data_IF_864541891760
#
_entry.id   IF_864541891760
#
_cell.length_a   1.000
_cell.length_b   1.000
_cell.length_c   1.000
_cell.angle_alpha   90.00
_cell.angle_beta   90.00
_cell.angle_gamma   90.00
#
_symmetry.space_group_name_H-M   'P 1'
#
loop_
_entity.id
_entity.type
_entity.pdbx_description
1 polymer ?
#
# COMPACT_ATOMS: atom_id res chain seq x y z
N UNK A 1 -4.84 1.75 -3.41
CA UNK A 1 -5.37 3.35 -3.34
C UNK A 1 -4.60 3.64 -4.24
N UNK A 2 -4.92 4.36 -5.46
CA UNK A 2 -4.05 4.82 -6.32
C UNK A 2 -4.30 6.69 -6.10
N UNK A 3 -3.30 7.41 -6.54
CA UNK A 3 -3.01 8.62 -6.33
C UNK A 3 -2.54 9.18 -7.50
N UNK A 4 -3.28 10.28 -8.30
CA UNK A 4 -3.03 10.73 -9.35
C UNK A 4 -2.87 12.87 -9.77
N UNK A 5 -1.98 12.77 -10.24
CA UNK A 5 -2.28 14.50 -10.92
C UNK A 5 -3.10 14.50 -11.57
N UNK A 6 -3.56 15.76 -11.87
CA UNK A 6 -5.10 15.87 -12.56
C UNK A 6 -4.89 15.37 -13.83
N UNK A 7 -5.78 14.62 -14.65
CA UNK A 7 -5.85 14.24 -15.92
C UNK A 7 -4.89 13.04 -16.14
N UNK A 8 -4.80 12.20 -14.73
CA UNK A 8 -4.09 10.90 -15.10
C UNK A 8 -4.63 10.00 -14.21
N UNK A 9 -5.30 9.05 -15.14
CA UNK A 9 -6.75 8.11 -14.34
C UNK A 9 -5.57 6.22 -14.97
N UNK A 10 -5.71 5.52 -13.80
CA UNK A 10 -5.24 3.81 -14.43
C UNK A 10 -5.42 3.81 -15.84
N UNK A 11 -4.22 3.69 -16.44
CA UNK A 11 -4.30 3.25 -18.13
C UNK A 11 -4.04 4.20 -18.53
N UNK A 12 -3.90 5.50 -18.33
CA UNK A 12 -3.57 6.91 -19.00
C UNK A 12 -2.25 6.20 -20.15
N UNK A 13 -2.50 6.93 -21.00
CA UNK A 13 -1.04 7.10 -22.04
C UNK A 13 -0.19 7.34 -21.48
N UNK A 14 1.18 6.70 -21.13
CA UNK A 14 2.26 7.83 -20.92
C UNK A 14 2.44 7.92 -19.20
N UNK A 15 1.50 7.71 -18.68
CA UNK A 15 1.49 7.30 -16.92
C UNK A 15 2.94 6.69 -16.66
N UNK A 16 3.53 7.85 -15.45
CA UNK A 16 4.11 6.60 -14.67
C UNK A 16 3.74 6.75 -13.44
N UNK A 17 4.23 4.94 -12.62
CA UNK A 17 3.47 5.12 -11.44
C UNK A 17 4.38 4.57 -10.56
N UNK A 18 4.67 5.48 -9.62
CA UNK A 18 5.80 5.53 -8.72
C UNK A 18 5.04 4.32 -7.18
N UNK A 19 5.65 3.42 -7.51
CA UNK A 19 5.35 2.17 -6.37
C UNK A 19 6.76 1.37 -5.41
N UNK A 20 6.53 0.95 -4.37
CA UNK A 20 7.49 0.07 -3.90
C UNK A 20 7.94 -0.84 -4.38
N UNK A 21 9.62 -0.77 -4.69
CA UNK A 21 10.24 -1.83 -4.86
C UNK A 21 10.11 -2.79 -4.23
N UNK A 22 9.85 -4.09 -5.44
CA UNK A 22 9.79 -5.53 -5.34
C UNK A 22 7.97 -5.71 -5.02
N UNK A 23 6.84 -5.03 -4.55
CA UNK A 23 5.75 -4.99 -4.16
C UNK A 23 4.71 -5.23 -5.11
N UNK A 24 3.74 -6.18 -4.64
CA UNK A 24 2.62 -6.49 -5.32
C UNK A 24 2.06 -5.26 -6.39
N UNK A 25 1.85 -4.14 -5.86
CA UNK A 25 1.43 -3.16 -6.51
C UNK A 25 2.69 -2.37 -8.24
N UNK A 26 3.70 -2.94 -7.98
CA UNK A 26 4.92 -2.47 -8.77
C UNK A 26 4.73 -3.70 -9.74
N UNK A 27 4.75 -5.24 -9.25
CA UNK A 27 3.92 -6.85 -10.36
C UNK A 27 2.78 -5.59 -10.64
N UNK A 28 1.51 -5.55 -10.38
CA UNK A 28 0.44 -5.07 -10.99
C UNK A 28 0.43 -3.99 -12.16
N UNK A 29 1.59 -2.83 -11.95
CA UNK A 29 1.95 -1.84 -13.32
C UNK A 29 2.66 -2.31 -13.87
N UNK A 30 3.36 -3.63 -13.93
CA UNK A 30 4.06 -4.15 -14.89
C UNK A 30 3.42 -4.74 -15.72
N UNK A 31 2.16 -5.67 -14.89
CA UNK A 31 1.46 -6.69 -15.81
C UNK A 31 0.55 -5.67 -16.28
N UNK A 32 -0.18 -4.66 -15.95
CA UNK A 32 -0.81 -3.61 -17.24
C UNK A 32 -0.35 -3.08 -18.15
N UNK A 33 1.44 -3.04 -17.89
CA UNK A 33 1.73 -2.67 -19.56
C UNK A 33 2.12 -0.91 -19.23
N UNK A 34 1.74 -0.78 -17.93
CA UNK A 34 2.36 0.73 -17.80
C UNK A 34 3.72 0.93 -16.95
N UNK A 35 4.30 2.13 -17.11
CA UNK A 35 5.97 2.42 -16.77
C UNK A 35 5.91 2.47 -15.33
N UNK A 36 6.38 1.34 -14.63
CA UNK A 36 6.65 1.36 -13.03
C UNK A 36 7.43 2.51 -12.72
N UNK A 37 8.05 3.05 -11.97
CA UNK A 37 9.18 4.04 -11.17
C UNK A 37 8.92 3.31 -9.77
N UNK A 38 10.23 2.72 -9.47
CA UNK A 38 10.32 2.13 -8.01
C UNK A 38 10.84 3.05 -6.98
N UNK A 39 10.22 2.81 -5.62
CA UNK A 39 11.07 3.31 -4.49
C UNK A 39 10.62 2.69 -3.49
N UNK A 40 11.56 3.09 -2.59
CA UNK A 40 12.41 2.46 -1.14
C UNK A 40 11.62 3.18 -0.10
N UNK A 41 11.32 4.22 -0.32
CA UNK A 41 10.26 4.55 0.92
C UNK A 41 9.00 6.06 0.22
N UNK A 42 8.17 6.23 1.48
CA UNK A 42 7.31 7.21 1.23
C UNK A 42 7.95 8.65 0.42
N UNK A 43 8.99 9.45 1.47
CA UNK A 43 9.68 9.92 0.85
C UNK A 43 9.83 10.13 -0.44
N UNK A 44 10.28 9.16 -0.44
CA UNK A 44 11.13 9.11 -2.52
C UNK A 44 9.55 8.87 -3.41
N UNK A 45 8.44 8.52 -3.17
CA UNK A 45 7.87 8.76 -3.59
C UNK A 45 7.04 9.95 -3.84
N UNK A 46 7.15 10.74 -2.33
CA UNK A 46 6.55 11.87 -3.36
C UNK A 46 7.42 12.89 -3.38
N UNK A 47 8.76 12.63 -3.84
CA UNK A 47 10.12 13.21 -4.66
C UNK A 47 9.98 13.13 -6.09
N UNK A 48 9.49 12.00 -6.08
CA UNK A 48 9.28 11.36 -7.73
C UNK A 48 7.69 11.92 -8.64
N UNK A 49 6.94 12.53 -7.45
CA UNK A 49 6.03 13.35 -7.80
C UNK A 49 5.89 14.39 -8.16
N UNK A 50 7.18 15.52 -7.25
CA UNK A 50 7.09 16.75 -7.08
C UNK A 50 7.80 16.70 -8.40
N UNK A 51 8.91 16.02 -8.77
CA UNK A 51 10.24 16.08 -9.51
C UNK A 51 9.64 16.11 -10.79
N UNK A 52 8.14 15.59 -11.16
CA UNK A 52 7.68 15.25 -11.92
C UNK A 52 7.67 13.91 -13.37
N UNK A 53 8.89 12.92 -12.22
CA UNK A 53 9.22 11.38 -12.29
C UNK A 53 8.37 10.77 -12.53
N UNK A 54 7.14 10.46 -12.11
CA UNK A 54 5.82 10.41 -11.89
C UNK A 54 4.79 11.03 -11.79
N UNK A 55 3.67 10.44 -12.38
CA UNK A 55 2.24 11.19 -12.27
C UNK A 55 1.28 10.59 -11.79
N UNK A 56 1.09 9.50 -10.99
CA UNK A 56 0.90 8.69 -10.26
C UNK A 56 1.40 7.96 -9.37
N UNK A 57 0.68 7.38 -7.77
CA UNK A 57 0.85 6.67 -6.78
C UNK A 57 0.32 5.85 -6.89
N UNK A 58 0.62 4.08 -6.44
CA UNK A 58 -0.52 3.09 -6.06
C UNK A 58 0.43 2.75 -4.61
N UNK A 59 -0.33 2.89 -3.46
CA UNK A 59 0.04 2.38 -2.49
C UNK A 59 -0.70 1.10 -1.72
N UNK A 60 -0.69 0.38 -0.94
CA UNK A 60 -1.38 -0.52 -0.22
C UNK A 60 -2.09 0.76 0.80
N UNK A 61 -3.48 0.13 1.19
CA UNK A 61 -4.32 1.06 1.72
C UNK A 61 -3.58 1.49 3.12
N UNK A 62 -2.78 1.05 4.11
CA UNK A 62 -1.99 1.60 5.12
C UNK A 62 -1.29 2.28 4.98
N UNK A 63 0.09 2.48 3.91
CA UNK A 63 0.73 3.15 3.42
C UNK A 63 -0.45 4.80 2.87
N UNK A 64 -1.26 4.72 2.57
CA UNK A 64 -2.21 5.48 1.66
C UNK A 64 -2.74 6.45 3.08
N UNK A 65 -3.25 5.56 4.34
CA UNK A 65 -2.97 6.41 5.32
C UNK A 65 -2.01 7.70 5.54
N UNK A 66 -0.55 6.59 5.96
CA UNK A 66 0.55 7.29 6.32
C UNK A 66 0.85 9.07 4.94
N UNK A 67 0.49 8.39 4.12
CA UNK A 67 1.03 9.54 2.81
C UNK A 67 -0.31 10.41 3.21
N UNK A 68 -1.06 10.68 3.39
CA UNK A 68 -2.36 11.42 3.48
C UNK A 68 -2.23 12.13 4.67
N UNK A 69 -1.22 11.69 6.10
CA UNK A 69 -0.78 12.62 6.61
C UNK A 69 0.56 13.53 6.79
N UNK A 70 1.10 13.57 5.64
CA UNK A 70 2.34 14.02 5.44
C UNK A 70 1.94 15.52 4.80
N UNK A 71 2.43 15.92 4.73
CA UNK A 71 1.83 17.80 4.22
C UNK A 71 2.76 17.87 3.00
N UNK A 72 3.63 17.57 2.51
CA UNK A 72 4.85 17.55 1.27
C UNK A 72 3.47 16.64 0.47
N UNK A 73 2.82 15.17 0.54
CA UNK A 73 2.18 14.81 -0.03
C UNK A 73 0.62 15.40 -0.33
N UNK A 74 0.33 15.90 0.55
CA UNK A 74 -1.08 17.00 0.41
C UNK A 74 -0.51 17.89 -0.01
N UNK A 75 0.11 18.61 -0.23
CA UNK A 75 0.53 19.96 -0.56
C UNK A 75 0.38 19.34 -2.69
N UNK A 76 0.89 18.07 -2.81
CA UNK A 76 1.09 17.70 -4.63
C UNK A 76 -0.57 17.47 -5.16
N UNK A 77 -1.40 17.88 -4.34
CA UNK A 77 -3.08 17.92 -5.00
C UNK A 77 -3.58 16.87 -5.56
N UNK A 78 -2.89 15.48 -5.00
CA UNK A 78 -3.54 14.50 -5.69
C UNK A 78 -4.94 14.10 -5.92
N UNK A 79 -5.48 13.22 -6.80
CA UNK A 79 -6.86 12.80 -6.61
C UNK A 79 -6.70 11.43 -6.38
N UNK A 80 -7.40 10.86 -5.28
CA UNK A 80 -7.42 9.72 -4.75
C UNK A 80 -8.50 8.73 -5.73
N UNK A 81 -8.23 7.57 -5.93
CA UNK A 81 -9.46 6.56 -6.74
C UNK A 81 -8.89 5.09 -5.89
N UNK A 82 -9.86 4.48 -5.66
CA UNK A 82 -9.77 2.93 -5.16
C UNK A 82 -9.62 2.38 -6.18
N UNK A 83 -8.23 1.67 -6.62
CA UNK A 83 -8.15 0.75 -7.47
C UNK A 83 -8.33 -0.90 -7.03
N UNK A 84 -9.63 -1.41 -7.91
CA UNK A 84 -10.14 -2.61 -7.77
C UNK A 84 -9.40 -3.87 -8.93
N UNK A 85 -8.79 -4.27 -8.25
CA UNK A 85 -8.18 -5.81 -8.78
C UNK A 85 -7.69 -6.77 -8.25
N UNK A 86 -8.15 -7.92 -8.12
CA UNK A 86 -8.08 -9.03 -7.13
C UNK A 86 -6.36 -8.91 -7.07
N UNK A 87 -5.63 -8.46 -7.83
CA UNK A 87 -4.26 -8.97 -7.64
C UNK A 87 -3.94 -8.07 -6.96
N UNK A 88 -4.85 -6.98 -6.22
CA UNK A 88 -4.26 -5.89 -5.75
C UNK A 88 -4.89 -6.42 -3.95
N UNK A 89 -5.58 -7.29 -3.64
CA UNK A 89 -6.39 -7.31 -2.75
C UNK A 89 -5.79 -8.57 -1.98
N UNK A 90 -6.18 -8.70 -0.95
CA UNK A 90 -5.39 -9.87 0.07
C UNK A 90 -5.36 -9.36 1.43
N UNK A 91 -4.92 -10.89 2.57
CA UNK A 91 -4.81 -10.38 4.14
C UNK A 91 -3.34 -9.88 3.50
N UNK A 92 -3.12 -9.53 5.00
CA UNK A 92 -2.02 -8.72 5.63
C UNK A 92 -1.55 -10.20 6.54
N UNK A 93 -0.68 -10.68 6.27
CA UNK A 93 -0.03 -12.28 6.58
C UNK A 93 1.51 -12.07 7.66
N UNK A 94 1.60 -12.73 8.81
CA UNK A 94 2.84 -12.67 9.03
C UNK A 94 3.44 -13.47 8.35
N UNK A 95 4.70 -13.13 7.57
CA UNK A 95 5.99 -13.96 7.09
C UNK A 95 6.46 -14.82 7.96
N UNK A 96 6.52 -16.37 7.96
CA UNK A 96 7.54 -17.51 8.79
C UNK A 96 8.50 -17.98 7.89
N UNK A 97 9.97 -18.01 8.46
CA UNK A 97 10.88 -18.83 7.85
C UNK A 97 10.30 -20.33 7.60
N UNK A 98 10.58 -20.96 6.56
CA UNK A 98 10.28 -22.07 6.25
C UNK A 98 11.51 -22.90 6.90
N UNK A 99 12.56 -22.35 7.76
CA UNK A 99 13.20 -23.32 8.52
C UNK A 99 13.09 -23.11 10.06
N UNK A 100 11.93 -22.19 10.27
CA UNK A 100 10.61 -22.24 11.83
C UNK A 100 9.51 -22.44 11.25
N UNK A 101 9.25 -23.51 10.44
CA UNK A 101 7.67 -23.76 10.80
C UNK A 101 7.22 -24.28 11.79
N UNK A 102 7.59 -24.36 13.03
CA UNK A 102 7.33 -24.82 14.10
C UNK A 102 6.25 -23.60 14.97
N UNK A 103 6.57 -22.70 14.12
CA UNK A 103 6.03 -21.14 15.40
C UNK A 103 4.47 -21.18 14.39
N UNK A 104 4.37 -21.57 13.29
CA UNK A 104 2.95 -21.32 12.54
C UNK A 104 1.87 -21.35 13.57
N UNK A 105 1.84 -22.84 14.28
CA UNK A 105 0.68 -23.01 14.64
C UNK A 105 0.36 -22.03 16.13
N UNK A 106 1.50 -21.77 17.24
CA UNK A 106 1.47 -21.55 18.01
C UNK A 106 1.08 -20.04 17.86
N UNK A 107 1.51 -19.56 16.58
CA UNK A 107 1.50 -17.72 16.11
C UNK A 107 0.24 -18.02 15.95
N UNK A 108 -0.51 -19.06 15.17
CA UNK A 108 -2.04 -18.18 14.64
C UNK A 108 -3.12 -18.42 15.74
N UNK A 109 -2.92 -19.60 17.07
CA UNK A 109 -3.86 -19.70 18.56
C UNK A 109 -3.53 -18.40 18.96
N UNK A 110 -2.15 -17.70 19.19
CA UNK A 110 -1.95 -15.97 19.37
C UNK A 110 -2.91 -15.14 18.74
N UNK A 111 -2.74 -15.49 17.51
CA UNK A 111 -3.68 -14.07 16.49
C UNK A 111 -5.12 -14.48 16.52
N UNK A 112 -5.66 -15.66 17.46
CA UNK A 112 -6.67 -15.74 17.29
C UNK A 112 -7.31 -15.40 18.58
N UNK A 113 -6.77 -15.52 19.96
CA UNK A 113 -6.56 -15.24 21.30
C UNK A 113 -6.85 -13.71 21.39
N UNK A 114 -5.91 -13.02 20.35
CA UNK A 114 -6.38 -11.60 20.54
C UNK A 114 -7.30 -10.82 19.88
N UNK A 115 -7.75 -11.36 18.13
CA UNK A 115 -9.05 -11.47 17.85
C UNK A 115 -10.32 -11.19 19.29
N UNK A 116 -9.97 -12.60 19.80
CA UNK A 116 -11.21 -12.57 20.73
C UNK A 116 -11.63 -11.74 22.37
N UNK A 117 -10.30 -11.65 22.56
CA UNK A 117 -10.18 -11.20 23.79
C UNK A 117 -10.00 -9.24 23.71
N UNK A 118 -10.37 -8.60 22.37
CA UNK A 118 -10.31 -7.58 22.10
C UNK A 118 -8.55 -6.80 21.97
N UNK A 119 -7.95 -7.49 21.84
CA UNK A 119 -6.97 -6.60 21.70
C UNK A 119 -6.12 -6.55 20.52
N UNK A 120 -6.80 -6.94 19.59
CA UNK A 120 -6.46 -7.04 18.19
C UNK A 120 -7.50 -5.75 17.51
N UNK A 121 -8.45 -5.52 18.49
CA UNK A 121 -9.17 -3.85 18.12
C UNK A 121 -8.62 -2.75 18.66
N UNK A 122 -8.63 -2.77 20.01
CA UNK A 122 -7.70 -1.65 20.90
C UNK A 122 -6.42 -1.31 19.61
N UNK A 123 -5.62 -2.42 19.58
CA UNK A 123 -4.25 -1.98 18.46
C UNK A 123 -4.86 -1.55 17.40
N UNK A 124 -5.57 -1.57 16.66
CA UNK A 124 -6.23 -1.75 15.08
C UNK A 124 -7.02 0.32 15.27
N UNK A 125 -7.31 0.26 16.24
CA UNK A 125 -8.36 1.76 16.66
C UNK A 125 -7.16 2.61 16.66
N UNK A 126 -5.81 2.21 17.06
CA UNK A 126 -4.55 3.32 17.46
C UNK A 126 -3.95 3.78 16.18
N UNK A 127 -4.17 3.12 15.27
CA UNK A 127 -3.83 3.10 13.83
C UNK A 127 -4.53 3.55 12.49
N UNK A 128 -6.00 3.07 12.58
CA UNK A 128 -6.73 3.15 11.81
C UNK A 128 -8.23 3.17 11.89
N UNK A 129 -9.15 3.94 11.47
CA UNK A 129 -10.52 4.33 11.41
C UNK A 129 -11.19 3.22 11.41
N UNK A 130 -10.94 2.56 11.12
CA UNK A 130 -12.09 1.15 10.71
C UNK A 130 -10.87 -0.41 11.05
N UNK A 131 -11.78 -1.35 10.91
CA UNK A 131 -11.41 -2.60 11.63
C UNK A 131 -10.55 -3.61 10.53
N UNK A 132 -9.88 -3.57 10.16
CA UNK A 132 -8.62 -4.92 9.51
C UNK A 132 -9.44 -6.00 10.01
N UNK A 133 -9.78 -6.95 9.17
CA UNK A 133 -10.38 -8.12 8.98
C UNK A 133 -9.42 -9.46 8.79
#
# INVERSE_FOLDING_TARGET
MWFAKSGFQPGSPGVRVSTFRGSVQENYVKAQGWESISAETDAEMIEQLSAGVAQAIIAPLMTSFNLQRNPRFLQLGLMPFVLKAPELEGDASFGISPKRAEIKEPLDKALENIRRNGTFDRINTQFLPFRVH
#
